data_IF_414143065977
#
_entry.id   IF_414143065977
#
_cell.length_a   1.000
_cell.length_b   1.000
_cell.length_c   1.000
_cell.angle_alpha   90.00
_cell.angle_beta   90.00
_cell.angle_gamma   90.00
#
_symmetry.space_group_name_H-M   'P 1'
#
loop_
_entity.id
_entity.type
_entity.pdbx_description
1 polymer ?
#
# COMPACT_ATOMS: atom_id res chain seq x y z
N UNK A 1 -39.87 44.86 31.39
CA UNK A 1 -39.22 44.86 30.27
C UNK A 1 -39.82 43.63 28.98
N UNK A 2 -40.78 43.94 28.29
CA UNK A 2 -41.49 43.32 27.65
C UNK A 2 -41.12 43.30 25.86
N UNK A 3 -41.30 42.19 25.43
CA UNK A 3 -41.44 41.81 24.04
C UNK A 3 -40.33 41.33 23.53
N UNK A 4 -40.72 39.38 23.53
CA UNK A 4 -40.83 38.88 22.41
C UNK A 4 -41.33 39.53 20.80
N UNK A 5 -39.82 39.05 20.10
CA UNK A 5 -40.74 38.76 18.50
C UNK A 5 -39.27 39.19 17.40
N UNK A 6 -39.26 37.52 17.42
CA UNK A 6 -38.02 37.01 16.15
C UNK A 6 -38.05 35.69 15.68
N UNK A 7 -39.08 35.33 15.27
CA UNK A 7 -39.24 34.01 14.48
C UNK A 7 -40.46 34.89 13.00
N UNK A 8 -39.12 34.74 11.65
CA UNK A 8 -40.02 35.58 11.06
C UNK A 8 -40.60 34.39 9.69
N UNK A 9 -42.02 34.72 9.32
CA UNK A 9 -42.56 33.88 8.54
C UNK A 9 -41.91 33.31 7.11
N UNK A 10 -40.99 32.13 7.52
CA UNK A 10 -40.52 31.65 6.46
C UNK A 10 -41.07 29.97 6.64
N UNK A 11 -41.88 29.38 5.60
CA UNK A 11 -42.62 28.73 5.79
C UNK A 11 -41.34 27.55 6.33
N UNK A 12 -40.99 27.53 7.29
CA UNK A 12 -40.20 26.59 7.90
C UNK A 12 -40.59 25.08 8.08
N UNK A 13 -40.49 24.28 6.92
CA UNK A 13 -41.00 23.05 6.64
C UNK A 13 -39.83 22.19 7.19
N UNK A 14 -40.54 21.71 8.20
CA UNK A 14 -39.24 20.32 9.43
C UNK A 14 -39.46 19.38 8.13
N UNK A 15 -38.31 18.80 8.57
CA UNK A 15 -38.44 16.99 8.52
C UNK A 15 -39.26 16.39 9.07
N UNK A 16 -39.95 15.33 8.61
CA UNK A 16 -40.86 14.36 9.42
C UNK A 16 -39.66 13.55 10.07
N UNK A 17 -40.43 13.12 11.26
CA UNK A 17 -39.97 12.12 11.96
C UNK A 17 -39.78 10.90 10.93
N UNK A 18 -40.96 10.53 10.56
CA UNK A 18 -40.41 9.11 9.78
C UNK A 18 -39.59 9.38 8.38
N UNK A 19 -39.58 10.58 7.34
CA UNK A 19 -38.53 10.57 6.79
C UNK A 19 -36.94 10.36 7.09
N UNK A 20 -37.05 10.91 8.36
CA UNK A 20 -35.62 10.43 9.40
C UNK A 20 -35.34 9.31 9.62
N UNK A 21 -36.28 8.32 10.34
CA UNK A 21 -36.17 7.32 10.55
C UNK A 21 -36.49 6.16 9.32
N UNK A 22 -36.73 6.39 7.95
CA UNK A 22 -36.62 5.89 6.92
C UNK A 22 -35.35 5.80 6.23
N UNK A 23 -34.43 7.21 6.34
CA UNK A 23 -33.46 7.27 5.58
C UNK A 23 -32.47 6.35 6.69
N UNK A 24 -32.59 6.30 8.17
CA UNK A 24 -31.29 5.76 8.58
C UNK A 24 -31.65 3.99 8.60
N UNK A 25 -33.22 4.12 8.22
CA UNK A 25 -33.32 2.10 7.81
C UNK A 25 -32.53 2.04 6.37
N UNK A 26 -32.83 2.71 5.86
CA UNK A 26 -32.10 2.68 4.29
C UNK A 26 -30.74 2.43 3.94
N UNK A 27 -29.55 3.49 5.12
CA UNK A 27 -28.57 3.34 4.94
C UNK A 27 -27.96 2.09 5.75
N UNK A 28 -28.51 1.95 6.70
CA UNK A 28 -28.65 0.65 7.87
C UNK A 28 -28.22 -0.17 6.72
N UNK A 29 -28.84 -0.39 6.15
CA UNK A 29 -29.56 -2.14 5.03
C UNK A 29 -28.06 -1.44 3.40
N UNK A 30 -27.93 -0.54 3.13
CA UNK A 30 -27.01 0.03 2.10
C UNK A 30 -25.59 -0.08 2.84
N UNK A 31 -25.21 -0.03 4.20
CA UNK A 31 -23.77 0.05 4.81
C UNK A 31 -23.49 -1.44 4.97
N UNK A 32 -24.29 -2.31 5.16
CA UNK A 32 -24.34 -3.58 5.70
C UNK A 32 -23.69 -4.77 4.59
N UNK A 33 -23.76 -4.38 3.44
CA UNK A 33 -23.47 -4.77 2.23
C UNK A 33 -22.17 -4.69 1.56
N UNK A 34 -21.65 -2.77 2.09
CA UNK A 34 -20.27 -2.56 1.20
C UNK A 34 -19.51 -2.58 2.67
N UNK A 35 -19.44 -3.04 3.47
CA UNK A 35 -18.82 -3.45 4.99
C UNK A 35 -17.99 -4.76 3.99
N UNK A 36 -18.39 -6.01 4.02
CA UNK A 36 -17.73 -6.92 3.29
C UNK A 36 -16.71 -7.08 2.79
N UNK A 37 -16.41 -6.13 1.81
CA UNK A 37 -15.92 -5.82 0.16
C UNK A 37 -14.71 -4.67 0.65
N UNK A 38 -14.75 -3.78 1.75
CA UNK A 38 -13.21 -2.80 2.50
C UNK A 38 -12.63 -3.30 2.48
N UNK A 39 -12.16 -4.60 3.24
CA UNK A 39 -10.87 -5.36 3.94
C UNK A 39 -10.17 -5.96 2.97
N UNK A 40 -10.34 -6.61 1.72
CA UNK A 40 -9.55 -7.07 0.73
C UNK A 40 -9.32 -6.00 -0.13
N UNK A 41 -10.38 -4.59 -0.46
CA UNK A 41 -9.42 -3.36 -0.93
C UNK A 41 -8.44 -3.22 -0.57
N UNK A 42 -8.47 -2.73 1.04
CA UNK A 42 -7.65 -2.19 1.97
C UNK A 42 -5.85 -3.41 1.68
N UNK A 43 -6.04 -4.39 1.34
CA UNK A 43 -4.73 -5.88 1.47
C UNK A 43 -4.42 -5.43 0.21
N UNK A 44 -5.32 -5.28 -0.82
CA UNK A 44 -4.84 -4.47 -2.24
C UNK A 44 -4.18 -3.37 -2.30
N UNK A 45 -4.77 -2.59 -1.91
CA UNK A 45 -4.13 -1.36 -2.13
C UNK A 45 -2.69 -1.22 -1.25
N UNK A 46 -1.84 -2.10 -0.06
CA UNK A 46 -0.66 -2.20 0.65
C UNK A 46 0.04 -3.05 -0.28
N UNK A 47 -0.15 -3.74 -0.83
CA UNK A 47 0.56 -4.82 -1.87
C UNK A 47 0.41 -4.09 -3.20
N UNK A 48 -0.44 -3.14 -3.89
CA UNK A 48 0.03 -2.18 -4.98
C UNK A 48 1.19 -0.91 -4.35
N UNK A 49 0.87 -0.80 -3.52
CA UNK A 49 1.52 0.51 -2.38
C UNK A 49 3.18 0.05 -2.52
N UNK A 50 3.26 -1.68 -1.92
CA UNK A 50 4.61 -2.33 -1.59
C UNK A 50 5.40 -2.46 -3.40
N UNK A 51 4.20 -2.95 -3.95
CA UNK A 51 4.58 -3.09 -5.28
C UNK A 51 5.47 -1.79 -6.39
N UNK A 52 5.08 -0.46 -5.75
CA UNK A 52 5.26 0.40 -6.22
C UNK A 52 7.00 0.96 -5.68
N UNK A 53 7.02 0.60 -4.61
CA UNK A 53 8.19 0.64 -3.76
C UNK A 53 9.07 0.02 -4.92
N UNK A 54 8.99 -1.15 -5.05
CA UNK A 54 9.76 -2.86 -5.35
C UNK A 54 10.72 -2.02 -7.46
N UNK A 55 9.49 -1.51 -7.64
CA UNK A 55 9.27 -1.07 -9.43
C UNK A 55 10.64 0.14 -9.11
N UNK A 56 10.05 0.63 -8.62
CA UNK A 56 11.40 2.08 -7.67
C UNK A 56 12.69 1.86 -7.75
N UNK A 57 12.82 0.38 -7.07
CA UNK A 57 14.11 0.20 -7.11
C UNK A 57 14.51 -0.64 -8.32
N UNK A 58 13.80 -1.33 -9.12
CA UNK A 58 13.75 -2.00 -10.32
C UNK A 58 14.44 -1.45 -11.59
N UNK A 59 14.22 -0.05 -11.64
CA UNK A 59 15.12 0.79 -12.36
C UNK A 59 16.08 1.21 -12.18
N UNK A 60 16.75 1.04 -10.97
CA UNK A 60 18.45 1.66 -11.04
C UNK A 60 18.92 -0.03 -10.48
N UNK A 61 17.95 -1.06 -9.91
CA UNK A 61 18.31 -2.60 -10.32
C UNK A 61 19.16 -3.37 -11.19
N UNK A 62 18.54 -2.59 -12.86
CA UNK A 62 19.03 -2.89 -14.11
C UNK A 62 20.23 -2.59 -14.45
N UNK A 63 20.59 -0.79 -14.02
CA UNK A 63 21.61 -0.45 -14.03
C UNK A 63 22.95 -1.23 -13.56
N UNK A 64 22.08 -1.95 -11.98
CA UNK A 64 23.20 -2.46 -11.22
C UNK A 64 23.20 -3.77 -12.08
N UNK A 65 22.71 -4.29 -12.48
CA UNK A 65 22.78 -5.57 -13.04
C UNK A 65 23.61 -5.72 -14.16
N UNK A 66 23.64 -4.41 -14.87
CA UNK A 66 24.21 -4.21 -15.93
C UNK A 66 26.02 -3.87 -15.87
N UNK A 67 25.97 -3.45 -14.90
CA UNK A 67 27.69 -2.97 -14.27
C UNK A 67 28.20 -3.93 -13.58
N UNK A 68 27.43 -4.65 -12.36
CA UNK A 68 27.89 -5.44 -11.40
C UNK A 68 27.32 -7.50 -11.49
N UNK A 69 26.41 -7.44 -11.99
CA UNK A 69 25.56 -8.50 -12.18
C UNK A 69 24.83 -9.11 -11.39
N UNK A 70 24.21 -7.57 -10.37
CA UNK A 70 23.15 -7.85 -9.13
C UNK A 70 23.05 -6.61 -8.60
N UNK A 71 22.57 -6.85 -7.22
CA UNK A 71 21.60 -5.92 -6.57
C UNK A 71 22.31 -6.78 -5.28
N UNK A 72 22.31 -5.42 -4.13
CA UNK A 72 22.78 -5.70 -2.96
C UNK A 72 21.21 -5.81 -1.68
N UNK A 73 21.49 -6.93 -0.79
CA UNK A 73 20.54 -7.11 -0.15
C UNK A 73 20.20 -6.13 0.92
N UNK A 74 18.83 -5.33 0.61
CA UNK A 74 18.75 -4.82 2.01
C UNK A 74 18.86 -4.79 3.57
N UNK A 75 19.80 -4.04 4.06
CA UNK A 75 20.23 -4.11 5.35
C UNK A 75 19.06 -3.73 6.47
N UNK A 76 17.95 -3.51 6.10
CA UNK A 76 17.08 -3.61 7.17
C UNK A 76 15.60 -3.71 6.45
N UNK A 77 14.89 -4.44 6.99
CA UNK A 77 13.81 -4.80 6.34
C UNK A 77 12.51 -3.71 6.08
N UNK A 78 12.64 -2.64 6.60
CA UNK A 78 11.90 -1.65 6.27
C UNK A 78 12.15 -0.33 6.12
N UNK A 79 13.38 -0.16 6.72
CA UNK A 79 14.24 1.51 6.89
C UNK A 79 15.39 1.44 5.53
N UNK A 80 15.85 0.37 5.15
CA UNK A 80 16.92 0.39 4.30
C UNK A 80 17.87 1.34 4.12
N UNK A 81 19.48 1.51 4.62
CA UNK A 81 20.04 2.64 4.13
C UNK A 81 21.17 2.24 3.72
N UNK A 82 21.32 1.04 2.63
CA UNK A 82 22.29 0.88 1.85
C UNK A 82 22.14 1.23 0.44
N UNK A 83 23.29 1.27 -0.71
CA UNK A 83 22.91 1.38 -1.69
C UNK A 83 22.59 0.25 -2.52
N UNK A 84 20.95 0.36 -3.25
CA UNK A 84 21.23 -0.54 -4.23
C UNK A 84 22.26 -1.75 -4.45
N UNK A 85 23.43 -0.79 -5.06
CA UNK A 85 24.46 -1.67 -5.21
C UNK A 85 25.66 -0.69 -5.20
N UNK A 86 27.09 -1.43 -5.52
CA UNK A 86 28.12 -0.68 -4.32
C UNK A 86 28.13 0.44 -5.99
N UNK A 87 28.74 1.58 -5.38
CA UNK A 87 28.63 2.60 -6.07
C UNK A 87 27.69 2.93 -7.13
N UNK A 88 26.42 2.71 -6.16
CA UNK A 88 25.13 3.31 -6.92
C UNK A 88 25.26 4.61 -5.97
N UNK A 89 24.07 5.17 -6.48
CA UNK A 89 23.93 7.23 -5.92
C UNK A 89 22.41 6.51 -5.31
N UNK A 90 22.05 5.69 -5.46
CA UNK A 90 20.44 5.66 -5.00
C UNK A 90 20.30 4.21 -3.96
N UNK A 91 19.72 4.31 -2.75
CA UNK A 91 20.05 3.68 -1.78
C UNK A 91 17.99 2.52 -1.84
N UNK A 92 18.22 1.57 -1.22
CA UNK A 92 17.02 1.34 -1.02
C UNK A 92 15.90 2.45 -0.18
N UNK A 93 14.41 2.30 -1.08
CA UNK A 93 13.26 3.36 -0.36
C UNK A 93 12.96 2.69 0.81
N UNK A 94 12.45 3.43 1.79
CA UNK A 94 11.62 3.08 2.83
C UNK A 94 10.51 2.31 2.63
N UNK A 95 10.21 1.27 3.46
CA UNK A 95 8.34 0.79 3.14
C UNK A 95 7.58 1.40 4.02
N UNK A 96 7.01 1.79 4.04
CA UNK A 96 5.68 2.72 4.87
C UNK A 96 4.48 2.17 4.73
N UNK A 97 4.30 1.06 3.99
CA UNK A 97 3.27 0.14 3.77
C UNK A 97 2.93 -1.27 5.38
N UNK A 98 1.62 -0.95 6.26
CA UNK A 98 2.04 -1.52 7.13
C UNK A 98 1.90 -3.11 6.67
N UNK A 99 2.69 -3.93 7.38
CA UNK A 99 2.67 -5.58 7.00
C UNK A 99 3.78 -6.07 5.80
N UNK A 100 3.63 -4.64 4.88
CA UNK A 100 4.79 -5.15 3.95
C UNK A 100 6.65 -4.94 4.56
N UNK A 101 7.42 -5.81 4.27
CA UNK A 101 9.13 -5.48 4.48
C UNK A 101 9.63 -6.15 3.68
N UNK A 102 10.82 -5.54 3.58
CA UNK A 102 12.01 -6.40 2.61
C UNK A 102 12.45 -7.41 3.43
N UNK A 103 12.59 -8.57 1.73
CA UNK A 103 13.14 -9.94 2.70
C UNK A 103 14.89 -9.55 2.70
N UNK A 104 15.26 -9.83 4.01
CA UNK A 104 16.72 -9.38 4.34
C UNK A 104 17.57 -10.82 4.73
N UNK A 105 16.74 -11.76 3.82
CA UNK A 105 17.48 -13.26 4.92
C UNK A 105 18.97 -13.68 3.25
N UNK A 106 18.81 -12.71 2.35
CA UNK A 106 19.66 -12.97 1.08
C UNK A 106 21.13 -12.83 1.81
N UNK A 107 22.14 -13.80 1.15
CA UNK A 107 23.78 -14.07 1.15
C UNK A 107 24.45 -12.59 1.20
N UNK A 108 25.29 -11.75 1.91
CA UNK A 108 25.88 -10.52 1.85
C UNK A 108 26.70 -10.94 0.39
N UNK A 109 25.98 -9.92 -0.72
CA UNK A 109 26.37 -10.52 -1.85
C UNK A 109 26.05 -9.81 -3.05
N UNK A 110 25.84 -9.74 -3.83
CA UNK A 110 24.98 -9.52 -5.18
C UNK A 110 23.73 -10.71 -5.78
N UNK A 111 22.97 -10.34 -5.73
CA UNK A 111 21.75 -11.10 -6.08
C UNK A 111 20.68 -10.62 -7.20
N UNK A 112 20.62 -11.21 -8.19
CA UNK A 112 19.65 -11.01 -9.18
C UNK A 112 18.27 -10.72 -9.32
N UNK A 113 17.76 -10.78 -7.60
CA UNK A 113 16.27 -10.98 -7.32
C UNK A 113 16.55 -10.25 -5.61
N UNK A 114 15.32 -9.30 -5.44
CA UNK A 114 14.82 -9.19 -4.35
C UNK A 114 13.26 -9.14 -3.99
N UNK A 115 13.41 -9.05 -2.81
CA UNK A 115 11.46 -9.30 -2.53
C UNK A 115 11.00 -8.68 -1.31
N UNK A 116 9.81 -8.63 -1.54
CA UNK A 116 9.11 -7.54 -0.44
C UNK A 116 7.90 -8.71 -0.15
N UNK A 117 7.92 -8.99 1.30
CA UNK A 117 6.63 -10.17 2.14
C UNK A 117 5.67 -9.07 2.92
N UNK A 118 4.24 -9.61 2.54
CA UNK A 118 2.92 -8.44 3.19
C UNK A 118 2.22 -10.08 3.87
N UNK A 119 2.97 -9.48 5.00
CA UNK A 119 2.15 -11.33 5.59
C UNK A 119 0.90 -10.75 6.26
N UNK A 120 -0.05 -9.77 6.01
CA UNK A 120 -1.37 -9.51 6.31
C UNK A 120 -2.47 -9.81 4.85
N UNK A 121 -1.59 -10.11 3.60
CA UNK A 121 -2.14 -10.06 2.27
C UNK A 121 -1.75 -11.68 2.03
N UNK A 122 -0.76 -11.81 2.58
CA UNK A 122 -0.53 -13.67 2.19
C UNK A 122 0.64 -13.63 0.89
N UNK A 123 1.25 -12.68 0.61
CA UNK A 123 1.81 -12.34 -0.76
C UNK A 123 3.13 -11.58 -0.51
N UNK A 124 3.66 -12.01 -1.77
CA UNK A 124 4.96 -11.89 -1.75
C UNK A 124 5.72 -11.43 -2.94
N UNK A 125 5.79 -10.23 -2.97
CA UNK A 125 6.44 -9.74 -4.42
C UNK A 125 8.08 -9.81 -4.84
N UNK A 126 8.42 -10.87 -6.00
CA UNK A 126 9.45 -10.99 -6.27
C UNK A 126 10.07 -10.16 -7.47
N UNK A 127 11.03 -9.31 -7.77
CA UNK A 127 11.16 -8.56 -8.17
C UNK A 127 12.70 -8.97 -8.74
N UNK A 128 12.51 -9.32 -10.14
CA UNK A 128 14.63 -10.10 -10.84
C UNK A 128 14.67 -9.02 -11.29
N UNK A 129 15.98 -8.74 -11.25
CA UNK A 129 16.73 -7.50 -12.08
C UNK A 129 17.92 -7.99 -13.22
N UNK A 130 17.70 -9.73 -13.53
CA UNK A 130 18.56 -10.14 -14.78
C UNK A 130 17.16 -10.00 -15.91
N UNK A 131 18.38 -10.18 -17.09
CA UNK A 131 16.99 -10.06 -18.53
C UNK A 131 16.11 -11.20 -18.60
N UNK A 132 16.74 -12.41 -17.77
CA UNK A 132 16.08 -13.67 -17.90
C UNK A 132 14.94 -13.75 -16.98
N UNK A 133 15.10 -12.83 -16.13
CA UNK A 133 13.80 -13.17 -14.44
C UNK A 133 13.57 -10.90 -14.75
N UNK A 134 13.54 -10.04 -15.46
CA UNK A 134 13.22 -8.99 -15.67
C UNK A 134 11.52 -8.77 -14.94
N UNK A 135 11.82 -7.56 -13.87
CA UNK A 135 10.11 -7.27 -13.39
C UNK A 135 10.14 -7.50 -12.51
N UNK A 136 8.76 -6.97 -11.41
CA UNK A 136 7.93 -7.78 -10.12
C UNK A 136 7.03 -8.49 -10.30
N UNK A 137 6.44 -9.65 -9.85
CA UNK A 137 5.40 -10.07 -9.88
C UNK A 137 5.08 -10.51 -8.37
N UNK A 138 3.73 -10.46 -8.36
CA UNK A 138 3.33 -10.69 -7.00
C UNK A 138 2.50 -12.62 -6.55
N UNK A 139 3.00 -12.87 -5.76
CA UNK A 139 3.60 -14.27 -5.61
C UNK A 139 2.54 -14.25 -4.64
N UNK A 140 1.95 -15.98 -4.14
CA UNK A 140 0.95 -16.41 -3.02
C UNK A 140 2.31 -17.19 -2.05
N UNK A 141 2.43 -16.54 -0.52
CA UNK A 141 3.31 -16.72 0.63
C UNK A 141 2.86 -18.08 0.73
N UNK A 142 3.69 -18.84 0.73
CA UNK A 142 3.29 -20.58 1.32
C UNK A 142 2.47 -20.56 2.27
#
# INVERSE_FOLDING_TARGET
MLIGRFFSNNKCNGFTLIELLLVILIIGILGSIIFVGIGNQRKNARVNGALQTAESALAIGRECYFRLKGVSTPNDATNPTNEICSGSRANWGSINVQDCVYDTTGSPGLTSVYSIVCTDAGKRIVCGVAPDNGGCKVEDLP
#
